data_IF_681816538105
#
_entry.id   IF_681816538105
#
_cell.length_a   1.000
_cell.length_b   1.000
_cell.length_c   1.000
_cell.angle_alpha   90.00
_cell.angle_beta   90.00
_cell.angle_gamma   90.00
#
_symmetry.space_group_name_H-M   'P 1'
#
loop_
_entity.id
_entity.type
_entity.pdbx_description
1 polymer ?
#
# COMPACT_ATOMS: atom_id res chain seq x y z
N UNK A 1 -15.27 57.90 -6.62
CA UNK A 1 -14.67 56.76 -7.26
C UNK A 1 -13.67 56.19 -5.71
N UNK A 2 -13.31 57.31 -5.05
CA UNK A 2 -12.53 56.37 -3.94
C UNK A 2 -12.57 55.15 -3.23
N UNK A 3 -13.88 55.27 -2.62
CA UNK A 3 -14.51 54.82 -1.77
C UNK A 3 -14.90 53.16 -2.38
N UNK A 4 -14.89 52.62 -3.02
CA UNK A 4 -15.32 51.66 -4.20
C UNK A 4 -13.93 50.75 -4.48
N UNK A 5 -12.75 51.80 -4.51
CA UNK A 5 -11.55 51.07 -4.52
C UNK A 5 -11.36 50.49 -3.33
N UNK A 6 -10.80 51.17 -2.18
CA UNK A 6 -10.94 51.18 -0.89
C UNK A 6 -11.72 49.38 -0.46
N UNK A 7 -13.02 49.19 -0.36
CA UNK A 7 -13.50 48.53 -0.53
C UNK A 7 -13.59 47.16 -0.97
N UNK A 8 -12.90 46.98 -2.28
CA UNK A 8 -12.44 46.50 -3.12
C UNK A 8 -11.27 45.67 -2.33
N UNK A 9 -10.55 46.57 -2.25
CA UNK A 9 -8.68 45.84 -2.06
C UNK A 9 -8.98 45.77 -0.37
N UNK A 10 -10.21 45.98 0.03
CA UNK A 10 -10.32 45.24 1.64
C UNK A 10 -10.75 44.24 1.60
N UNK A 11 -11.48 43.39 1.04
CA UNK A 11 -11.79 42.58 0.54
C UNK A 11 -11.14 41.54 0.03
N UNK A 12 -9.90 42.07 -1.57
CA UNK A 12 -8.77 41.59 -1.82
C UNK A 12 -8.18 41.08 -0.22
N UNK A 13 -7.91 41.64 0.30
CA UNK A 13 -6.73 41.56 1.18
C UNK A 13 -7.48 40.44 2.35
N UNK A 14 -8.70 40.72 2.81
CA UNK A 14 -9.43 39.22 3.61
C UNK A 14 -9.94 38.40 2.76
N UNK A 15 -9.59 38.17 1.38
CA UNK A 15 -10.26 37.07 0.93
C UNK A 15 -8.63 36.68 0.57
N UNK A 16 -7.48 37.22 0.31
CA UNK A 16 -6.27 36.64 0.19
C UNK A 16 -5.66 36.47 1.56
N UNK A 17 -6.26 36.86 2.72
CA UNK A 17 -6.01 36.38 3.96
C UNK A 17 -6.66 35.09 4.30
N UNK A 18 -7.74 35.25 4.02
CA UNK A 18 -8.62 33.77 3.85
C UNK A 18 -7.90 32.72 3.32
N UNK A 19 -7.75 33.18 1.91
CA UNK A 19 -7.11 32.08 1.31
C UNK A 19 -5.29 32.06 1.49
N UNK A 20 -4.72 32.82 2.82
CA UNK A 20 -4.02 32.06 2.85
C UNK A 20 -3.74 31.39 4.40
N UNK A 21 -5.03 31.11 4.79
CA UNK A 21 -5.59 30.13 5.66
C UNK A 21 -5.59 28.96 5.13
N UNK A 22 -4.65 28.50 4.97
CA UNK A 22 -4.62 26.80 4.13
C UNK A 22 -4.01 26.10 3.18
N UNK A 23 -2.92 25.15 3.03
CA UNK A 23 -3.15 24.07 4.14
C UNK A 23 -1.28 24.47 4.54
N UNK A 24 -1.02 23.45 5.89
CA UNK A 24 0.52 22.90 5.98
C UNK A 24 0.57 22.33 5.16
N UNK A 25 1.35 22.28 3.79
CA UNK A 25 1.54 21.77 2.97
C UNK A 25 1.94 19.74 3.24
N UNK A 26 1.12 19.35 2.44
CA UNK A 26 1.53 17.97 2.46
C UNK A 26 3.23 17.30 3.19
N UNK A 27 3.95 18.09 2.75
CA UNK A 27 5.45 17.92 2.69
C UNK A 27 5.66 18.48 3.62
N UNK A 28 5.15 19.75 4.67
CA UNK A 28 5.36 20.57 5.63
C UNK A 28 5.17 19.29 6.52
N UNK A 29 3.91 18.69 6.59
CA UNK A 29 3.66 17.74 7.59
C UNK A 29 4.14 16.28 7.77
N UNK A 30 5.16 16.15 6.55
CA UNK A 30 5.70 14.77 5.75
C UNK A 30 7.01 15.55 7.30
N UNK A 31 7.77 16.53 6.62
CA UNK A 31 9.07 17.31 6.79
C UNK A 31 9.06 17.03 8.75
N UNK A 32 7.56 18.22 9.46
CA UNK A 32 7.78 17.46 10.84
C UNK A 32 7.60 16.21 11.37
N UNK A 33 6.73 15.57 10.53
CA UNK A 33 6.96 14.12 11.34
C UNK A 33 8.45 13.27 11.12
N UNK A 34 9.10 13.83 10.18
CA UNK A 34 10.74 13.61 10.27
C UNK A 34 11.20 13.73 11.04
N UNK A 35 10.93 15.39 11.61
CA UNK A 35 11.84 15.26 12.14
C UNK A 35 11.56 15.57 14.13
N UNK A 36 10.14 15.04 13.98
CA UNK A 36 9.59 14.57 15.52
C UNK A 36 10.28 12.79 16.01
N UNK A 37 10.11 12.24 14.78
CA UNK A 37 10.53 10.57 15.19
C UNK A 37 12.47 10.97 14.62
N UNK A 38 12.57 10.15 16.02
CA UNK A 38 14.14 9.61 16.22
C UNK A 38 14.81 8.46 15.27
N UNK A 39 15.23 8.81 14.49
CA UNK A 39 15.77 7.68 13.35
C UNK A 39 16.50 6.91 14.15
N UNK A 40 17.26 7.10 15.03
CA UNK A 40 18.44 6.33 15.77
C UNK A 40 17.98 5.34 16.34
N UNK A 41 16.61 5.07 16.75
CA UNK A 41 16.02 4.23 17.75
C UNK A 41 16.25 3.07 16.91
N UNK A 42 17.14 2.30 17.78
CA UNK A 42 17.28 0.51 17.38
C UNK A 42 16.31 -0.02 17.04
N UNK A 43 14.98 0.05 17.68
CA UNK A 43 13.53 -0.54 16.86
C UNK A 43 13.00 -0.28 16.24
N UNK A 44 12.55 1.01 15.90
CA UNK A 44 12.74 1.81 14.74
C UNK A 44 13.71 1.25 13.45
N UNK A 45 14.80 1.26 13.38
CA UNK A 45 15.38 0.38 12.62
C UNK A 45 15.18 -1.25 12.10
N UNK A 46 14.71 -1.58 13.44
CA UNK A 46 14.38 -3.31 13.61
C UNK A 46 13.06 -2.94 12.68
N UNK A 47 12.18 -2.08 12.75
CA UNK A 47 10.93 -2.06 11.82
C UNK A 47 11.35 -1.46 10.82
N UNK A 48 12.09 -0.96 9.84
CA UNK A 48 12.61 -0.96 9.23
C UNK A 48 13.15 -1.69 8.10
N UNK A 49 13.91 -2.20 8.56
CA UNK A 49 14.72 -3.79 8.38
C UNK A 49 13.20 -5.33 8.41
N UNK A 50 12.77 -5.20 9.16
CA UNK A 50 11.87 -5.79 8.90
C UNK A 50 10.64 -5.54 7.50
N UNK A 51 10.60 -4.16 7.41
CA UNK A 51 9.84 -4.04 5.76
C UNK A 51 10.70 -4.20 4.94
N UNK A 52 11.89 -3.76 4.87
CA UNK A 52 12.67 -4.09 3.89
C UNK A 52 12.99 -5.68 3.52
N UNK A 53 13.02 -6.66 4.59
CA UNK A 53 13.11 -8.09 4.59
C UNK A 53 11.99 -8.58 3.76
N UNK A 54 10.74 -8.43 3.61
CA UNK A 54 9.30 -8.54 3.67
C UNK A 54 9.65 -7.97 1.72
N UNK A 55 9.68 -6.96 1.52
CA UNK A 55 10.36 -6.48 0.32
C UNK A 55 11.18 -7.87 -0.52
N UNK A 56 12.11 -7.80 0.05
CA UNK A 56 12.79 -9.05 -0.35
C UNK A 56 12.30 -9.91 -0.52
N UNK A 57 11.36 -10.78 0.56
CA UNK A 57 10.68 -11.72 0.05
C UNK A 57 9.88 -11.65 -0.83
N UNK A 58 8.66 -10.79 -1.02
CA UNK A 58 7.85 -10.52 -2.33
C UNK A 58 8.74 -10.81 -3.54
N UNK A 59 9.47 -9.98 -4.08
CA UNK A 59 10.48 -9.56 -5.04
C UNK A 59 10.97 -11.29 -5.20
N UNK A 60 11.64 -11.90 -4.30
CA UNK A 60 12.08 -13.12 -4.85
C UNK A 60 11.08 -13.99 -4.70
N UNK A 61 9.75 -14.01 -4.02
CA UNK A 61 9.04 -14.89 -4.45
C UNK A 61 6.95 -14.76 -5.36
N UNK A 62 7.91 -13.91 -5.96
CA UNK A 62 6.82 -13.26 -6.69
C UNK A 62 5.92 -13.95 -7.39
N UNK A 63 6.75 -14.77 -8.38
CA UNK A 63 6.21 -16.07 -8.78
C UNK A 63 5.68 -17.22 -8.41
N UNK A 64 5.48 -17.30 -7.22
CA UNK A 64 5.16 -18.43 -6.15
C UNK A 64 3.83 -18.08 -5.65
N UNK A 65 2.76 -18.89 -6.38
CA UNK A 65 1.53 -18.38 -5.39
C UNK A 65 1.01 -18.33 -4.10
N UNK A 66 1.74 -19.58 -3.57
CA UNK A 66 1.09 -19.72 -2.32
C UNK A 66 1.78 -19.09 -1.31
N UNK A 67 3.00 -18.79 -1.53
CA UNK A 67 4.20 -17.77 -1.19
C UNK A 67 3.16 -16.52 -1.18
N UNK A 68 2.98 -16.04 -1.95
CA UNK A 68 2.64 -14.34 -2.07
C UNK A 68 1.47 -14.42 -1.18
N UNK A 69 0.38 -15.82 -1.20
CA UNK A 69 -1.20 -15.66 -0.71
C UNK A 69 -0.41 -15.94 0.95
N UNK A 70 0.61 -16.83 1.51
CA UNK A 70 0.46 -16.39 2.76
C UNK A 70 1.06 -15.38 3.49
N UNK A 71 1.93 -15.00 2.77
CA UNK A 71 2.96 -12.97 2.67
C UNK A 71 1.33 -12.11 2.71
N UNK A 72 0.18 -12.22 1.96
CA UNK A 72 -0.85 -10.86 2.05
C UNK A 72 -1.54 -11.18 3.33
N UNK A 73 -1.99 -12.57 3.63
CA UNK A 73 -2.40 -13.03 4.71
C UNK A 73 -1.95 -12.36 6.35
N UNK A 74 -0.44 -12.56 6.04
CA UNK A 74 0.32 -12.15 7.01
C UNK A 74 0.67 -10.40 6.99
N UNK A 75 0.57 -9.89 6.24
CA UNK A 75 0.82 -8.30 6.22
C UNK A 75 -1.27 -7.64 6.33
N UNK A 76 -2.09 -8.60 5.88
CA UNK A 76 -3.29 -7.88 5.91
C UNK A 76 -3.76 -8.38 8.00
N UNK A 77 -3.29 -9.57 8.35
CA UNK A 77 -2.91 -9.62 9.84
C UNK A 77 -2.80 -8.59 10.56
N UNK A 78 -1.09 -8.24 10.37
CA UNK A 78 -0.23 -7.11 11.14
C UNK A 78 -1.30 -6.03 10.95
N UNK A 79 -1.79 -5.60 9.74
CA UNK A 79 -2.38 -3.71 9.74
C UNK A 79 -3.89 -4.09 10.49
N UNK A 80 -4.09 -5.37 10.90
CA UNK A 80 -5.64 -5.60 11.22
C UNK A 80 -5.19 -5.21 13.01
N UNK A 81 -4.09 -5.97 12.92
CA UNK A 81 -3.38 -5.74 14.40
C UNK A 81 -2.60 -4.30 14.95
N UNK A 82 -2.67 -3.20 13.79
CA UNK A 82 -1.94 -2.11 14.37
C UNK A 82 -2.37 -1.37 15.20
N UNK A 83 -3.63 -1.04 15.47
CA UNK A 83 -4.23 -0.06 16.41
C UNK A 83 -4.42 -0.91 17.60
N UNK A 84 -3.90 -2.21 18.01
CA UNK A 84 -3.75 -2.95 19.30
C UNK A 84 -1.94 -2.79 19.57
N UNK A 85 -0.81 -2.93 18.37
CA UNK A 85 0.13 -2.61 18.27
C UNK A 85 0.39 -1.15 18.79
N UNK A 86 -0.51 -0.36 18.37
CA UNK A 86 -0.15 1.12 19.02
C UNK A 86 -0.75 1.28 20.58
N UNK A 87 -1.84 1.22 21.21
CA UNK A 87 -2.15 1.01 22.23
C UNK A 87 -1.29 0.37 23.09
N UNK A 88 -0.81 -1.07 22.78
CA UNK A 88 0.29 -1.45 23.64
C UNK A 88 1.73 -0.86 23.28
N UNK A 89 2.25 -0.07 22.24
CA UNK A 89 3.09 0.94 22.25
C UNK A 89 2.76 1.95 23.46
N UNK A 90 2.08 2.61 23.25
CA UNK A 90 1.75 3.73 24.20
C UNK A 90 1.72 3.36 25.53
N UNK A 91 1.44 2.53 26.39
CA UNK A 91 1.30 1.88 27.43
C UNK A 91 2.63 1.40 27.60
N UNK A 92 4.00 1.12 26.98
CA UNK A 92 4.90 0.47 27.54
C UNK A 92 6.19 0.82 26.61
N UNK A 93 5.97 2.51 26.11
CA UNK A 93 7.09 2.74 25.42
C UNK A 93 8.39 2.76 26.52
N UNK A 94 7.88 3.07 27.41
CA UNK A 94 9.60 3.41 27.72
C UNK A 94 10.11 2.44 28.23
N UNK A 95 9.97 0.82 27.80
CA UNK A 95 10.81 -0.20 27.95
C UNK A 95 11.49 -0.09 26.80
N UNK A 96 11.45 -0.34 25.66
CA UNK A 96 12.52 0.11 24.42
C UNK A 96 12.35 1.44 23.52
N UNK A 97 11.44 2.84 23.75
CA UNK A 97 12.03 4.32 23.18
C UNK A 97 11.94 4.79 24.06
N UNK A 98 12.87 5.67 23.91
CA UNK A 98 13.36 7.12 24.37
C UNK A 98 12.01 8.20 24.66
N UNK A 99 11.01 8.13 23.58
CA UNK A 99 9.55 8.80 24.17
C UNK A 99 8.81 8.16 23.45
N UNK A 100 7.31 8.57 23.93
CA UNK A 100 6.09 8.39 23.81
C UNK A 100 6.21 8.46 21.70
N UNK A 101 5.92 7.64 21.18
CA UNK A 101 5.60 8.04 19.79
C UNK A 101 4.43 7.91 19.69
N UNK A 102 3.87 6.70 20.45
CA UNK A 102 2.18 6.54 20.17
C UNK A 102 0.94 7.31 20.57
N UNK A 103 -0.22 7.55 19.62
CA UNK A 103 -1.22 8.36 19.92
C UNK A 103 -2.47 7.62 19.56
N UNK A 104 -3.00 8.27 20.31
CA UNK A 104 -5.07 7.73 20.17
C UNK A 104 -5.36 7.84 18.76
N UNK A 105 -5.50 8.60 17.72
CA UNK A 105 -5.19 8.04 16.51
C UNK A 105 -4.42 7.52 15.55
N UNK A 106 -3.42 7.18 16.51
CA UNK A 106 -2.20 5.96 15.45
C UNK A 106 -1.55 6.88 14.34
N UNK A 107 -1.11 8.07 14.24
CA UNK A 107 -0.38 8.81 13.37
C UNK A 107 0.76 8.13 12.91
N UNK A 108 1.85 7.88 14.07
CA UNK A 108 2.45 7.54 14.24
C UNK A 108 3.25 5.81 13.67
N UNK A 109 2.08 5.27 14.40
CA UNK A 109 2.10 3.76 13.44
C UNK A 109 1.13 3.39 12.12
N UNK A 110 0.87 4.74 11.99
CA UNK A 110 -0.05 4.35 10.74
C UNK A 110 1.09 5.25 9.73
N UNK A 111 1.72 5.60 10.19
CA UNK A 111 3.11 6.18 8.93
C UNK A 111 4.07 5.27 8.99
N UNK A 112 4.70 4.63 10.40
CA UNK A 112 5.67 4.18 10.40
C UNK A 112 5.55 2.41 9.82
N UNK A 113 4.12 1.85 10.37
CA UNK A 113 3.96 0.49 10.34
C UNK A 113 3.02 0.16 8.89
N UNK A 114 1.45 1.11 9.03
CA UNK A 114 0.40 0.71 8.20
C UNK A 114 0.79 1.43 6.86
N UNK A 115 1.48 2.13 6.51
CA UNK A 115 1.77 3.01 5.22
C UNK A 115 2.80 1.86 4.04
N UNK A 116 3.76 1.55 4.93
CA UNK A 116 4.56 0.07 4.22
C UNK A 116 3.90 -0.62 3.79
N UNK A 117 3.14 -1.51 5.01
CA UNK A 117 2.54 -2.59 4.88
C UNK A 117 1.22 -2.28 4.04
N UNK A 118 0.75 -1.28 3.58
CA UNK A 118 -0.53 -1.27 3.02
C UNK A 118 0.10 -1.43 0.92
N UNK A 119 1.06 -0.46 0.74
CA UNK A 119 1.78 0.03 -0.31
C UNK A 119 2.73 -1.61 -0.50
N UNK A 120 2.99 -2.35 0.34
CA UNK A 120 3.30 -3.78 0.08
C UNK A 120 2.67 -4.80 -0.52
N UNK A 121 0.92 -4.68 0.04
CA UNK A 121 -0.35 -5.07 0.14
C UNK A 121 -0.97 -4.76 -1.40
N UNK A 122 -1.17 -3.08 -2.02
CA UNK A 122 -1.17 -2.95 -3.20
C UNK A 122 -0.27 -3.26 -4.37
N UNK A 123 1.09 -4.00 -4.48
CA UNK A 123 2.30 -4.42 -5.06
C UNK A 123 2.13 -5.88 -5.22
N UNK A 124 1.24 -6.49 -4.01
CA UNK A 124 0.97 -8.38 -3.88
C UNK A 124 -0.42 -8.14 -4.90
N UNK A 125 -1.20 -7.12 -4.57
CA UNK A 125 -3.13 -7.21 -5.24
C UNK A 125 -2.80 -7.11 -6.63
N UNK A 126 -1.75 -6.45 -7.35
CA UNK A 126 -1.40 -6.14 -8.99
C UNK A 126 -0.91 -7.30 -9.66
N UNK A 127 0.37 -7.87 -8.58
CA UNK A 127 0.96 -9.26 -8.93
C UNK A 127 -0.14 -10.57 -8.87
N UNK A 128 -1.11 -10.73 -7.89
CA UNK A 128 -2.23 -11.28 -8.12
C UNK A 128 -3.25 -10.89 -9.69
N UNK A 129 -3.18 -9.76 -9.85
CA UNK A 129 -4.27 -9.47 -10.86
C UNK A 129 -3.50 -10.26 -12.36
N UNK A 130 -2.00 -9.81 -12.45
CA UNK A 130 -1.31 -10.17 -13.90
C UNK A 130 -1.35 -11.55 -13.54
N UNK A 131 -0.99 -12.82 -12.47
CA UNK A 131 -0.86 -13.86 -12.19
C UNK A 131 -1.96 -14.55 -12.99
N UNK A 132 -3.53 -13.89 -12.42
CA UNK A 132 -4.63 -14.67 -12.62
C UNK A 132 -4.65 -14.07 -13.87
N UNK A 133 -4.64 -12.85 -14.86
CA UNK A 133 -4.91 -12.46 -15.98
C UNK A 133 -4.27 -14.18 -17.08
N UNK A 134 -2.94 -14.11 -16.67
CA UNK A 134 -1.65 -15.20 -17.25
C UNK A 134 -2.51 -15.96 -17.59
N UNK A 135 -2.56 -16.72 -16.10
CA UNK A 135 -3.56 -18.30 -15.78
C UNK A 135 -4.90 -18.07 -16.45
N UNK A 136 -5.86 -17.10 -16.52
CA UNK A 136 -6.53 -17.31 -17.90
C UNK A 136 -6.80 -17.31 -18.82
N UNK A 137 -5.51 -16.81 -19.85
CA UNK A 137 -5.31 -16.84 -21.11
C UNK A 137 -4.82 -18.08 -21.17
N UNK A 138 -3.55 -18.35 -20.70
CA UNK A 138 -3.30 -19.88 -20.87
C UNK A 138 -4.42 -21.39 -20.20
N UNK A 139 -5.52 -21.18 -19.93
CA UNK A 139 -6.77 -21.94 -19.94
C UNK A 139 -7.32 -22.26 -20.70
N UNK A 140 -7.39 -20.77 -21.45
CA UNK A 140 -8.63 -20.39 -22.43
C UNK A 140 -7.85 -20.93 -24.09
N UNK A 141 -6.48 -20.61 -23.92
CA UNK A 141 -5.41 -20.77 -24.86
C UNK A 141 -5.23 -22.64 -25.32
N UNK A 142 -5.27 -23.55 -23.99
CA UNK A 142 -5.29 -24.76 -23.74
C UNK A 142 -6.66 -25.55 -24.15
N UNK A 143 -7.86 -24.81 -23.90
CA UNK A 143 -9.18 -25.05 -23.94
C UNK A 143 -9.29 -25.01 -25.72
N UNK A 144 -8.87 -23.74 -26.34
CA UNK A 144 -9.03 -23.53 -27.77
C UNK A 144 -8.03 -24.94 -28.31
N UNK A 145 -7.28 -25.02 -28.28
CA UNK A 145 -6.01 -26.03 -29.05
C UNK A 145 -6.84 -27.48 -28.91
N UNK A 146 -7.35 -27.95 -27.63
CA UNK A 146 -8.32 -28.83 -26.97
C UNK A 146 -9.19 -29.53 -28.47
N UNK A 147 -10.21 -28.12 -28.44
CA UNK A 147 -11.35 -27.87 -29.55
C UNK A 147 -10.99 -28.42 -30.76
N UNK A 148 -9.40 -27.64 -31.23
CA UNK A 148 -9.26 -28.25 -32.30
C UNK A 148 -8.98 -29.57 -32.88
N UNK A 149 -7.95 -30.32 -31.88
CA UNK A 149 -7.63 -31.42 -31.95
C UNK A 149 -8.53 -32.44 -32.12
N UNK A 150 -9.86 -31.82 -31.37
CA UNK A 150 -11.02 -33.00 -31.07
C UNK A 150 -11.74 -32.91 -32.27
N UNK A 151 -11.99 -31.58 -33.31
CA UNK A 151 -12.39 -30.96 -34.87
C UNK A 151 -11.91 -31.82 -35.52
N UNK A 152 -10.33 -31.97 -35.35
CA UNK A 152 -9.70 -32.98 -36.56
C UNK A 152 -9.94 -33.93 -36.33
N UNK A 153 -9.78 -34.66 -35.40
CA UNK A 153 -10.29 -36.22 -34.89
C UNK A 153 -11.78 -36.51 -35.75
N UNK A 154 -12.57 -35.82 -35.47
CA UNK A 154 -14.16 -36.18 -36.34
C UNK A 154 -13.57 -36.37 -37.90
N UNK A 155 -12.93 -34.90 -38.11
CA UNK A 155 -12.87 -35.28 -39.54
C UNK A 155 -12.22 -36.45 -39.99
N UNK A 156 -10.74 -36.92 -39.39
CA UNK A 156 -10.10 -37.86 -39.86
C UNK A 156 -11.37 -39.40 -39.72
N UNK A 157 -12.47 -39.01 -38.86
CA UNK A 157 -13.22 -40.67 -38.97
C UNK A 157 -14.07 -40.47 -39.76
N UNK A 158 -14.72 -39.12 -39.79
CA UNK A 158 -15.65 -39.40 -41.29
C UNK A 158 -14.72 -39.59 -42.85
N UNK A 159 -13.88 -38.85 -43.05
CA UNK A 159 -13.17 -39.28 -44.08
C UNK A 159 -12.50 -40.85 -44.11
N UNK A 160 -12.81 -41.59 -42.98
CA UNK A 160 -12.19 -42.91 -43.73
C UNK A 160 -13.90 -43.86 -43.63
N UNK A 161 -14.89 -43.44 -43.25
CA UNK A 161 -16.32 -44.21 -43.46
C UNK A 161 -16.15 -44.29 -45.17
N UNK A 162 -16.25 -43.21 -45.26
CA UNK A 162 -16.77 -43.42 -47.19
C UNK A 162 -15.48 -43.73 -48.00
#
# INVERSE_FOLDING_TARGET
MESLGSIIDGIKSEVLKGAKVGPETFLENVAAFRAAVDWSERWIQGVLAWHASLWVVFLAFRKVYEVQVGLFFGVTIAVGLAERLNALGAAHWEKFATQNYFDDHGIFAGALFCAPMLALSLCMLLNFLHLAAHMLVDVKRREFKDHLTAKEKEKEKEGKAD
#
